data_IF_185588577347
#
_entry.id   IF_185588577347
#
_cell.length_a   1.000
_cell.length_b   1.000
_cell.length_c   1.000
_cell.angle_alpha   90.00
_cell.angle_beta   90.00
_cell.angle_gamma   90.00
#
_symmetry.space_group_name_H-M   'P 1'
#
loop_
_entity.id
_entity.type
_entity.pdbx_description
1 polymer ?
#
# COMPACT_ATOMS: atom_id res chain seq x y z
N UNK A 1 6.52 -51.48 13.67
CA UNK A 1 5.82 -52.53 14.95
C UNK A 1 5.52 -52.38 15.80
N UNK A 2 4.86 -52.14 16.58
CA UNK A 2 4.39 -51.51 18.21
C UNK A 2 4.03 -50.15 18.36
N UNK A 3 3.05 -50.33 19.05
CA UNK A 3 2.11 -50.56 19.37
C UNK A 3 0.95 -49.26 20.20
N UNK A 4 -0.69 -49.74 19.46
CA UNK A 4 -1.66 -48.85 20.60
C UNK A 4 -1.38 -48.20 21.97
N UNK A 5 -1.98 -47.51 22.92
CA UNK A 5 -2.87 -47.56 24.23
C UNK A 5 -3.26 -46.01 23.90
N UNK A 6 -4.96 -45.91 24.02
CA UNK A 6 -6.12 -45.69 24.01
C UNK A 6 -5.89 -45.48 25.52
N UNK A 7 -6.90 -44.40 26.03
CA UNK A 7 -7.92 -44.24 27.41
C UNK A 7 -8.67 -42.94 27.24
N UNK A 8 -9.74 -43.28 27.28
CA UNK A 8 -11.20 -42.30 27.25
C UNK A 8 -11.34 -42.62 28.72
N UNK A 9 -11.83 -41.92 29.81
CA UNK A 9 -12.13 -42.12 30.73
C UNK A 9 -13.83 -41.17 30.96
N UNK A 10 -14.29 -40.96 31.22
CA UNK A 10 -16.10 -40.06 30.71
C UNK A 10 -16.91 -39.82 32.40
N UNK A 11 -17.34 -38.67 32.21
CA UNK A 11 -18.66 -38.44 33.16
C UNK A 11 -19.09 -38.74 34.71
N UNK A 12 -18.82 -37.89 35.22
CA UNK A 12 -20.74 -37.59 35.63
C UNK A 12 -20.69 -36.06 36.68
N UNK A 13 -21.42 -35.51 36.48
CA UNK A 13 -23.28 -35.09 37.23
C UNK A 13 -22.94 -35.27 39.00
N UNK A 14 -23.40 -34.32 39.57
CA UNK A 14 -24.88 -33.53 39.34
C UNK A 14 -25.14 -32.86 41.07
N UNK A 15 -25.46 -31.76 40.98
CA UNK A 15 -26.92 -30.98 41.81
C UNK A 15 -26.88 -30.78 43.37
N UNK A 16 -27.23 -29.79 44.05
CA UNK A 16 -28.49 -29.07 43.45
C UNK A 16 -28.75 -28.41 45.39
N UNK A 17 -29.66 -27.40 44.74
CA UNK A 17 -30.61 -27.23 46.06
C UNK A 17 -31.20 -25.46 46.14
N UNK A 18 -32.22 -24.71 46.08
CA UNK A 18 -33.13 -24.73 46.78
C UNK A 18 -33.42 -23.69 47.64
N UNK A 19 -34.35 -22.83 48.06
CA UNK A 19 -36.09 -22.95 47.60
C UNK A 19 -36.49 -21.21 47.65
N UNK A 20 -37.23 -20.58 46.90
CA UNK A 20 -38.99 -20.09 47.07
C UNK A 20 -38.98 -19.40 48.10
N UNK A 21 -39.96 -18.40 47.67
CA UNK A 21 -40.98 -17.94 48.43
C UNK A 21 -42.27 -17.36 47.42
N UNK A 22 -43.34 -17.29 47.81
CA UNK A 22 -44.71 -16.92 47.10
C UNK A 22 -45.61 -15.76 47.50
N UNK A 23 -45.79 -14.87 46.41
CA UNK A 23 -47.46 -14.46 47.24
C UNK A 23 -48.14 -14.30 45.39
N UNK A 24 -49.84 -14.40 45.73
CA UNK A 24 -50.56 -14.63 44.55
C UNK A 24 -51.32 -13.35 44.26
N UNK A 25 -51.85 -13.11 43.58
CA UNK A 25 -52.90 -12.36 43.23
C UNK A 25 -53.93 -11.97 41.30
N UNK A 26 -54.73 -12.85 41.37
CA UNK A 26 -55.68 -13.22 39.81
C UNK A 26 -56.31 -11.98 39.84
N UNK A 27 -56.56 -11.61 38.21
CA UNK A 27 -57.73 -11.77 37.64
C UNK A 27 -57.79 -11.11 36.37
N UNK A 28 -58.26 -12.32 34.95
CA UNK A 28 -58.49 -12.03 33.89
C UNK A 28 -59.68 -11.36 33.63
N UNK A 29 -60.41 -10.90 32.68
CA UNK A 29 -59.76 -10.32 31.05
C UNK A 29 -61.20 -9.06 30.32
N UNK A 30 -60.74 -9.14 29.19
CA UNK A 30 -61.54 -9.09 27.95
C UNK A 30 -60.64 -8.19 26.78
N UNK A 31 -60.68 -8.23 25.50
CA UNK A 31 -60.43 -8.11 24.47
C UNK A 31 -60.12 -6.10 24.11
N UNK A 32 -59.13 -6.08 23.06
CA UNK A 32 -59.75 -5.67 22.06
C UNK A 32 -58.68 -5.33 20.74
N UNK A 33 -58.85 -5.79 19.81
CA UNK A 33 -58.08 -5.94 18.31
C UNK A 33 -58.00 -4.66 17.69
N UNK A 34 -56.49 -4.04 17.34
CA UNK A 34 -56.71 -3.12 16.32
C UNK A 34 -55.29 -2.87 16.07
N UNK A 35 -55.11 -3.81 15.04
CA UNK A 35 -54.40 -3.10 13.25
C UNK A 35 -53.05 -2.52 13.72
N UNK A 36 -51.84 -2.77 13.05
CA UNK A 36 -50.99 -2.27 12.57
C UNK A 36 -50.69 -0.91 12.83
N UNK A 37 -49.34 -0.82 13.11
CA UNK A 37 -48.47 0.66 12.37
C UNK A 37 -47.16 -0.01 12.19
N UNK A 38 -46.25 -0.48 11.42
CA UNK A 38 -45.08 -0.93 10.66
C UNK A 38 -44.67 -0.09 10.96
N UNK A 39 -43.81 0.27 12.09
CA UNK A 39 -42.90 1.07 12.19
C UNK A 39 -41.60 0.61 12.04
N UNK A 40 -41.45 0.32 11.08
CA UNK A 40 -39.79 -0.24 10.14
C UNK A 40 -38.61 0.66 11.13
N UNK A 41 -37.92 0.07 12.21
CA UNK A 41 -37.05 0.50 12.59
C UNK A 41 -36.01 0.79 11.31
N UNK A 42 -35.78 1.94 10.63
CA UNK A 42 -34.85 2.29 10.12
C UNK A 42 -33.38 2.51 10.92
N UNK A 43 -32.97 1.69 11.84
CA UNK A 43 -31.67 1.36 12.01
C UNK A 43 -30.60 1.03 10.45
N UNK A 44 -30.40 1.86 10.12
CA UNK A 44 -29.65 1.93 9.05
C UNK A 44 -28.54 3.26 8.76
N UNK A 45 -28.33 4.34 9.63
CA UNK A 45 -27.32 5.07 9.42
C UNK A 45 -25.98 4.56 8.79
N UNK A 46 -25.15 4.49 8.10
CA UNK A 46 -24.28 3.83 7.28
C UNK A 46 -22.77 4.15 7.71
N UNK A 47 -22.03 3.73 8.45
CA UNK A 47 -20.98 4.22 9.24
C UNK A 47 -19.81 3.82 8.11
N UNK A 48 -19.85 3.92 6.80
CA UNK A 48 -18.86 4.07 6.03
C UNK A 48 -18.10 4.83 6.44
N UNK A 49 -17.99 6.19 7.10
CA UNK A 49 -16.88 6.88 7.63
C UNK A 49 -15.81 6.08 8.33
N UNK A 50 -16.43 5.01 9.22
CA UNK A 50 -15.66 4.69 9.81
C UNK A 50 -14.66 3.30 8.77
N UNK A 51 -15.04 2.96 8.09
CA UNK A 51 -14.36 2.62 6.74
C UNK A 51 -12.42 2.89 6.82
N UNK A 52 -11.61 2.16 7.64
CA UNK A 52 -10.16 2.59 7.01
C UNK A 52 -9.64 3.08 5.82
N UNK A 53 -10.41 2.77 4.37
CA UNK A 53 -10.25 3.33 3.27
C UNK A 53 -11.17 4.85 3.04
N UNK A 54 -12.02 4.86 3.99
CA UNK A 54 -12.77 5.73 3.62
C UNK A 54 -11.83 7.66 3.18
N UNK A 55 -10.80 7.58 3.75
CA UNK A 55 -10.51 9.41 4.07
C UNK A 55 -9.40 8.90 2.11
N UNK A 56 -9.12 7.95 1.74
CA UNK A 56 -8.30 7.46 0.26
C UNK A 56 -9.33 7.72 -0.72
N UNK A 57 -10.63 7.77 -0.75
CA UNK A 57 -11.98 7.71 -2.05
C UNK A 57 -11.24 9.29 -2.56
N UNK A 58 -10.99 10.23 -1.59
CA UNK A 58 -10.50 11.62 -1.93
C UNK A 58 -9.21 11.90 -2.73
N UNK A 59 -8.35 10.50 -2.50
CA UNK A 59 -6.81 10.80 -2.89
C UNK A 59 -6.29 9.79 -3.94
N UNK A 60 -7.58 9.09 -4.30
CA UNK A 60 -7.20 8.59 -6.23
C UNK A 60 -6.93 9.16 -6.79
N UNK A 61 -6.71 9.24 -8.07
CA UNK A 61 -6.35 10.20 -9.28
C UNK A 61 -7.05 11.06 -10.53
N UNK A 62 -6.81 11.69 -10.57
CA UNK A 62 -7.83 12.53 -11.06
C UNK A 62 -7.38 12.84 -12.23
N UNK A 63 -8.00 12.38 -13.57
CA UNK A 63 -7.60 12.47 -15.00
C UNK A 63 -8.00 13.25 -15.47
N UNK A 64 -7.54 14.04 -16.50
CA UNK A 64 -7.67 15.22 -17.81
C UNK A 64 -7.59 14.26 -19.16
N UNK A 65 -7.67 14.64 -20.22
CA UNK A 65 -7.22 14.40 -21.47
C UNK A 65 -6.98 15.36 -21.47
N UNK A 66 -5.97 15.45 -22.65
CA UNK A 66 -5.15 16.31 -23.76
C UNK A 66 -4.88 15.59 -24.96
N UNK A 67 -5.64 16.24 -26.14
CA UNK A 67 -4.88 15.85 -27.40
C UNK A 67 -5.00 14.25 -27.56
N UNK A 68 -6.10 13.56 -26.88
CA UNK A 68 -6.64 11.79 -26.58
C UNK A 68 -5.78 11.09 -25.88
N UNK A 69 -4.72 12.01 -24.81
CA UNK A 69 -4.20 11.29 -24.31
C UNK A 69 -4.58 11.69 -22.37
N UNK A 70 -5.00 10.56 -21.71
CA UNK A 70 -5.62 10.77 -20.19
C UNK A 70 -4.11 10.93 -19.39
N UNK A 71 -3.99 12.20 -18.70
CA UNK A 71 -2.98 12.26 -17.49
C UNK A 71 -3.51 12.86 -16.62
N UNK A 72 -2.46 12.20 -15.13
CA UNK A 72 -3.17 12.55 -14.34
C UNK A 72 -2.99 14.32 -13.71
N UNK A 73 -4.25 14.57 -13.02
CA UNK A 73 -4.66 15.70 -13.13
C UNK A 73 -3.87 16.92 -11.64
N UNK A 74 -3.52 15.22 -10.51
CA UNK A 74 -3.44 15.54 -9.33
C UNK A 74 -2.12 15.27 -8.96
N UNK A 75 -1.17 15.36 -9.98
CA UNK A 75 0.42 14.68 -9.58
C UNK A 75 1.13 14.84 -8.44
N UNK A 76 0.71 15.89 -7.53
CA UNK A 76 1.47 15.57 -5.77
C UNK A 76 0.48 14.95 -4.87
N UNK A 77 -0.60 14.26 -5.25
CA UNK A 77 -0.62 13.63 -4.18
C UNK A 77 0.28 12.64 -3.78
N UNK A 78 0.09 11.95 -2.66
CA UNK A 78 1.34 11.46 -1.80
C UNK A 78 0.57 9.80 -2.41
N UNK A 79 -0.43 9.54 -2.69
CA UNK A 79 -1.01 8.49 -2.94
C UNK A 79 -0.96 8.40 -4.35
N UNK A 80 -0.75 9.02 -5.44
CA UNK A 80 -0.39 9.38 -6.58
C UNK A 80 -0.11 7.88 -7.38
N UNK A 81 -1.21 7.07 -8.24
CA UNK A 81 -0.69 5.89 -8.73
C UNK A 81 0.11 5.92 -10.24
N UNK A 82 1.54 6.33 -10.29
CA UNK A 82 1.73 6.23 -11.62
C UNK A 82 1.94 5.06 -11.81
N UNK A 83 1.66 4.68 -13.60
CA UNK A 83 1.92 2.96 -13.99
C UNK A 83 1.77 3.13 -15.31
N UNK A 84 1.91 1.70 -15.99
CA UNK A 84 1.51 2.14 -17.55
C UNK A 84 0.28 2.43 -17.98
N UNK A 85 -0.70 2.25 -17.01
CA UNK A 85 -2.17 3.17 -17.27
C UNK A 85 -2.25 4.38 -16.74
N UNK A 86 -1.38 4.98 -15.84
CA UNK A 86 -1.86 6.35 -15.28
C UNK A 86 -0.23 7.36 -15.46
N UNK A 87 -0.28 8.17 -16.54
CA UNK A 87 0.53 9.03 -16.93
C UNK A 87 0.88 10.13 -16.38
N UNK A 88 1.90 10.56 -15.67
CA UNK A 88 2.44 11.98 -15.45
C UNK A 88 2.56 13.17 -16.82
N UNK A 89 2.41 14.00 -16.59
CA UNK A 89 2.59 14.82 -17.62
C UNK A 89 4.04 15.14 -17.68
N UNK A 90 4.85 15.21 -18.90
CA UNK A 90 5.98 15.78 -19.48
C UNK A 90 7.14 16.91 -18.29
N UNK A 91 6.24 17.94 -18.26
CA UNK A 91 5.82 19.16 -17.55
C UNK A 91 6.15 19.09 -16.04
N UNK A 92 5.82 17.91 -15.48
CA UNK A 92 5.29 17.68 -14.05
C UNK A 92 6.69 17.10 -13.31
N UNK A 93 6.94 18.13 -12.51
CA UNK A 93 8.22 18.24 -11.40
C UNK A 93 7.84 18.51 -10.15
N UNK A 94 7.92 17.69 -8.83
CA UNK A 94 7.75 17.96 -7.43
C UNK A 94 8.21 18.95 -6.89
N UNK A 95 7.30 20.25 -6.40
CA UNK A 95 7.90 21.62 -6.14
C UNK A 95 8.77 21.59 -4.75
N UNK A 96 9.22 20.18 -4.13
CA UNK A 96 9.21 20.11 -2.99
C UNK A 96 10.47 19.32 -2.45
N UNK A 97 11.40 19.34 -3.69
CA UNK A 97 12.63 17.85 -3.90
C UNK A 97 13.25 18.42 -2.97
N UNK A 98 14.00 17.38 -1.89
CA UNK A 98 15.24 17.70 -1.14
C UNK A 98 16.19 16.55 -1.41
N UNK A 99 17.73 16.22 -0.93
CA UNK A 99 18.59 15.33 -0.99
C UNK A 99 18.04 14.71 0.79
N UNK A 100 17.56 13.54 1.22
CA UNK A 100 17.94 13.08 2.59
C UNK A 100 18.72 12.88 2.88
N UNK A 101 19.19 13.26 4.15
CA UNK A 101 20.51 12.86 5.00
C UNK A 101 20.37 11.32 5.56
N UNK A 102 20.53 10.44 4.29
CA UNK A 102 21.13 8.71 3.88
C UNK A 102 22.27 8.86 3.55
N UNK A 103 22.65 7.92 3.76
CA UNK A 103 24.05 7.03 3.23
C UNK A 103 23.64 7.02 1.32
N UNK A 104 24.27 7.98 0.80
CA UNK A 104 23.97 7.28 -0.79
C UNK A 104 25.47 6.16 -1.42
N UNK A 105 25.23 5.48 -2.10
CA UNK A 105 26.63 4.23 -3.06
C UNK A 105 27.08 5.63 -3.67
N UNK A 106 26.93 6.55 -3.76
CA UNK A 106 27.71 8.00 -5.10
C UNK A 106 28.23 8.83 -3.50
N UNK A 107 28.07 8.86 -2.29
CA UNK A 107 28.00 9.38 -1.39
C UNK A 107 27.53 11.19 -1.54
N UNK A 108 28.64 12.20 -1.36
CA UNK A 108 27.75 13.42 -1.38
C UNK A 108 27.46 14.22 -2.05
N UNK A 109 27.63 13.25 -3.60
CA UNK A 109 27.28 14.15 -5.15
C UNK A 109 25.51 14.45 -5.41
N UNK A 110 25.49 15.99 -6.08
CA UNK A 110 24.27 16.58 -5.71
C UNK A 110 24.20 16.37 -7.04
N UNK A 111 23.16 15.25 -7.07
CA UNK A 111 22.29 14.64 -8.80
C UNK A 111 21.09 14.52 -8.26
N UNK A 112 19.92 14.50 -9.33
CA UNK A 112 18.61 14.57 -9.25
C UNK A 112 17.90 12.97 -8.83
N UNK A 113 18.97 12.07 -8.93
CA UNK A 113 18.61 10.71 -8.31
C UNK A 113 18.92 11.36 -6.80
N UNK A 114 19.53 11.80 -6.21
CA UNK A 114 19.76 12.22 -4.82
C UNK A 114 18.44 12.49 -4.11
N UNK A 115 17.69 12.94 -5.33
CA UNK A 115 16.65 13.75 -4.54
C UNK A 115 15.20 13.04 -4.25
N UNK A 116 14.33 13.24 -3.47
CA UNK A 116 13.18 12.82 -3.20
C UNK A 116 12.28 13.96 -2.60
N UNK A 117 10.92 13.76 -2.69
CA UNK A 117 9.94 14.85 -1.97
C UNK A 117 10.34 15.04 -0.56
N UNK A 118 10.11 15.92 -0.01
CA UNK A 118 10.52 16.36 1.82
C UNK A 118 9.56 15.61 2.59
N UNK A 119 8.22 14.92 2.48
CA UNK A 119 8.07 14.46 3.42
C UNK A 119 8.70 12.58 3.02
N UNK A 120 8.41 12.26 2.24
CA UNK A 120 8.96 11.28 1.62
C UNK A 120 10.66 10.73 2.44
N UNK A 121 11.57 11.88 2.35
CA UNK A 121 12.69 11.99 2.37
C UNK A 121 13.13 12.20 4.15
N UNK A 122 12.25 12.60 4.72
CA UNK A 122 12.51 12.54 6.15
C UNK A 122 11.85 10.99 7.03
N UNK A 123 10.95 10.40 6.18
CA UNK A 123 10.76 9.26 6.43
C UNK A 123 11.38 8.18 6.19
N UNK A 124 12.74 8.86 4.81
CA UNK A 124 13.49 7.61 4.46
C UNK A 124 14.52 7.69 5.86
N UNK A 125 14.80 9.03 5.97
CA UNK A 125 16.09 8.69 6.98
C UNK A 125 15.79 8.43 8.45
N UNK A 126 14.46 8.23 8.71
CA UNK A 126 13.72 7.67 9.96
C UNK A 126 14.05 6.36 9.71
N UNK A 127 13.64 5.63 8.41
CA UNK A 127 13.33 4.28 8.38
C UNK A 127 15.41 3.84 8.03
N UNK A 128 16.26 4.35 7.34
CA UNK A 128 17.37 4.37 7.41
C UNK A 128 18.40 4.43 9.04
N UNK A 129 18.00 5.39 9.86
CA UNK A 129 18.58 5.22 11.12
C UNK A 129 17.91 4.03 11.90
N UNK A 130 16.27 3.76 11.84
CA UNK A 130 16.03 1.95 12.81
C UNK A 130 16.55 0.89 11.82
N UNK A 131 17.05 0.95 10.84
CA UNK A 131 17.95 -0.26 9.87
C UNK A 131 19.35 -0.26 10.34
N UNK A 132 19.95 1.45 10.52
CA UNK A 132 21.07 1.50 11.46
C UNK A 132 21.22 0.52 12.82
N UNK A 133 20.48 0.79 13.63
CA UNK A 133 19.88 0.31 15.05
C UNK A 133 20.12 -1.09 15.34
N UNK A 134 19.69 -1.69 14.15
CA UNK A 134 19.38 -3.00 14.65
C UNK A 134 20.78 -3.83 13.53
N UNK A 135 21.79 -2.89 13.44
CA UNK A 135 23.53 -2.73 12.92
C UNK A 135 23.30 -3.38 11.55
N UNK A 136 22.38 -2.63 10.62
CA UNK A 136 21.89 -3.42 9.18
C UNK A 136 22.38 -1.47 8.22
N UNK A 137 23.14 -1.68 7.37
CA UNK A 137 23.42 -0.44 6.85
C UNK A 137 22.84 -0.34 5.27
N UNK A 138 21.83 0.81 4.83
CA UNK A 138 21.58 0.58 4.23
C UNK A 138 21.67 1.62 2.82
N UNK A 139 21.55 1.89 1.61
CA UNK A 139 21.99 2.71 0.88
C UNK A 139 20.74 3.40 -0.28
N UNK A 140 20.88 4.33 -0.55
CA UNK A 140 20.06 4.99 -0.90
C UNK A 140 21.05 4.76 -2.54
N UNK A 141 19.97 4.54 -4.19
CA UNK A 141 21.06 4.52 -4.82
C UNK A 141 20.12 5.13 -6.31
N UNK A 142 18.71 5.61 -6.19
CA UNK A 142 18.05 6.67 -7.01
C UNK A 142 17.05 6.50 -6.57
N UNK A 143 16.36 7.70 -6.30
CA UNK A 143 15.23 8.97 -6.11
C UNK A 143 14.61 9.41 -7.29
N UNK A 144 14.28 10.64 -7.17
CA UNK A 144 13.98 11.09 -8.26
C UNK A 144 14.24 11.14 -9.92
N UNK A 145 13.54 11.14 -10.63
CA UNK A 145 14.00 10.80 -12.03
C UNK A 145 13.12 11.87 -12.97
N UNK A 146 13.65 13.06 -13.53
CA UNK A 146 12.61 14.19 -14.30
C UNK A 146 12.45 12.80 -15.79
N UNK A 147 11.13 13.80 -15.86
CA UNK A 147 10.56 12.70 -17.72
C UNK A 147 11.44 13.18 -18.45
N UNK A 148 12.35 13.62 -18.91
CA UNK A 148 13.37 14.65 -19.99
C UNK A 148 14.64 13.34 -19.36
N UNK A 149 15.10 12.43 -18.39
CA UNK A 149 15.94 11.80 -18.22
C UNK A 149 15.23 10.06 -18.18
N UNK A 150 13.88 10.08 -17.94
CA UNK A 150 13.55 8.64 -18.21
C UNK A 150 13.07 8.16 -20.04
N UNK A 151 13.10 9.65 -20.62
CA UNK A 151 12.93 9.64 -21.95
C UNK A 151 14.42 8.91 -22.46
N UNK A 152 15.71 10.07 -22.00
CA UNK A 152 16.81 9.44 -22.59
C UNK A 152 17.21 7.91 -22.11
N UNK A 153 16.92 7.59 -20.55
CA UNK A 153 17.08 5.85 -20.18
C UNK A 153 16.11 5.34 -21.43
N UNK A 154 14.83 5.63 -21.80
CA UNK A 154 14.11 4.75 -22.42
C UNK A 154 14.49 4.43 -23.74
N UNK A 155 15.36 5.84 -24.33
CA UNK A 155 15.74 5.93 -25.75
C UNK A 155 17.06 4.40 -25.85
N UNK A 156 18.03 4.72 -24.86
CA UNK A 156 18.97 4.05 -25.01
C UNK A 156 18.58 2.48 -24.95
N UNK A 157 17.64 2.32 -24.25
CA UNK A 157 17.20 1.15 -24.05
C UNK A 157 16.87 0.44 -24.94
N UNK A 158 15.90 1.38 -26.12
CA UNK A 158 15.43 0.95 -27.18
C UNK A 158 16.18 0.77 -28.09
N UNK A 159 17.41 1.47 -28.23
CA UNK A 159 18.67 1.33 -29.50
C UNK A 159 19.29 0.23 -28.92
N UNK A 160 19.35 -0.54 -27.53
CA UNK A 160 20.11 -1.40 -27.63
C UNK A 160 19.21 -2.69 -27.51
N UNK A 161 17.77 -2.96 -27.58
CA UNK A 161 17.50 -4.24 -27.50
C UNK A 161 15.98 -4.10 -28.06
N UNK A 162 15.58 -2.96 -28.84
CA UNK A 162 14.50 -2.51 -29.47
C UNK A 162 13.52 -2.12 -28.62
N UNK A 163 12.42 -1.78 -29.46
CA UNK A 163 10.92 -1.13 -28.36
C UNK A 163 9.90 -2.18 -27.75
N UNK A 164 10.33 -3.05 -28.45
CA UNK A 164 9.17 -3.72 -27.34
C UNK A 164 9.71 -4.51 -25.69
N UNK A 165 11.11 -4.97 -25.93
CA UNK A 165 11.97 -5.66 -24.89
C UNK A 165 12.07 -3.98 -24.24
N UNK A 166 12.24 -2.90 -24.37
CA UNK A 166 12.44 -1.77 -23.74
C UNK A 166 11.08 -1.66 -22.84
N UNK A 167 10.42 -1.36 -23.90
CA UNK A 167 8.99 -1.09 -22.56
C UNK A 167 8.68 -2.46 -21.69
N UNK A 168 9.08 -3.52 -21.61
CA UNK A 168 9.33 -4.47 -20.90
C UNK A 168 10.51 -3.94 -19.74
N UNK A 169 11.36 -3.84 -20.01
CA UNK A 169 12.51 -3.21 -19.44
C UNK A 169 12.63 -2.17 -18.06
N UNK A 170 11.91 -0.87 -18.50
CA UNK A 170 12.45 0.59 -18.02
C UNK A 170 10.97 1.19 -18.59
N UNK A 171 10.17 1.84 -17.44
CA UNK A 171 9.24 2.62 -17.65
C UNK A 171 9.35 3.28 -18.69
N UNK A 172 8.13 3.37 -19.83
CA UNK A 172 8.13 5.10 -20.56
C UNK A 172 7.82 5.76 -19.72
N UNK A 173 8.58 7.06 -20.54
CA UNK A 173 8.19 8.25 -20.22
C UNK A 173 6.74 8.90 -19.63
N UNK A 174 6.81 9.30 -17.93
CA UNK A 174 5.57 9.72 -18.10
C UNK A 174 4.58 8.22 -16.83
N UNK A 175 5.34 7.12 -17.15
CA UNK A 175 4.55 6.03 -16.54
C UNK A 175 6.13 5.61 -15.25
N UNK A 176 6.69 6.43 -15.11
CA UNK A 176 7.73 5.96 -14.35
C UNK A 176 7.83 6.76 -12.64
N UNK A 177 7.44 5.86 -11.67
CA UNK A 177 7.57 6.20 -10.19
C UNK A 177 8.12 7.62 -10.05
N UNK A 178 9.52 6.77 -10.29
CA UNK A 178 10.54 7.88 -10.08
C UNK A 178 10.21 9.71 -10.20
N UNK A 179 9.59 9.85 -11.21
CA UNK A 179 9.05 11.44 -11.56
C UNK A 179 8.46 11.61 -10.60
N UNK A 180 7.30 10.94 -9.59
CA UNK A 180 7.02 11.72 -8.62
C UNK A 180 7.48 11.73 -7.64
N UNK A 181 8.92 11.75 -7.42
CA UNK A 181 10.00 11.82 -6.30
C UNK A 181 9.99 11.11 -5.30
N UNK A 182 8.78 10.18 -5.00
CA UNK A 182 8.40 9.39 -3.80
C UNK A 182 8.58 7.68 -4.04
N UNK A 183 9.83 7.48 -4.89
CA UNK A 183 10.30 6.29 -4.97
C UNK A 183 11.59 6.38 -4.73
N UNK A 184 12.04 5.33 -4.08
CA UNK A 184 13.91 5.12 -3.55
C UNK A 184 14.28 3.56 -3.82
N UNK A 185 14.84 3.51 -5.28
CA UNK A 185 15.97 2.25 -4.73
C UNK A 185 16.90 2.11 -4.12
N UNK A 186 17.34 1.49 -3.19
CA UNK A 186 17.65 1.24 -2.28
C UNK A 186 18.24 -0.10 -2.69
N UNK A 187 19.87 -0.41 -1.39
CA UNK A 187 20.55 -1.21 -1.96
C UNK A 187 21.59 -1.65 -0.67
N UNK A 188 22.41 -1.93 -0.43
CA UNK A 188 23.63 -2.50 0.55
C UNK A 188 25.23 -2.51 -0.12
N UNK A 189 26.10 -2.52 0.70
CA UNK A 189 27.59 -2.69 0.30
C UNK A 189 27.64 -3.95 -0.38
N UNK A 190 27.03 -4.78 0.83
CA UNK A 190 27.63 -6.28 0.35
C UNK A 190 26.79 -6.78 -0.74
N UNK A 191 25.63 -6.18 -1.82
CA UNK A 191 25.50 -6.30 -3.07
C UNK A 191 26.35 -5.41 -3.64
N UNK A 192 27.17 -4.88 -3.65
CA UNK A 192 28.01 -3.64 -4.68
C UNK A 192 27.35 -2.83 -4.78
N UNK A 193 26.13 -2.35 -4.22
CA UNK A 193 25.27 -1.15 -4.76
C UNK A 193 24.70 -1.64 -6.15
N UNK A 194 24.08 -2.90 -6.38
CA UNK A 194 23.74 -3.00 -7.37
C UNK A 194 22.25 -3.60 -7.23
N UNK A 195 20.94 -2.80 -7.98
CA UNK A 195 20.11 -2.94 -7.75
C UNK A 195 19.24 -4.37 -8.69
N UNK A 196 19.38 -5.63 -7.95
CA UNK A 196 19.29 -6.81 -7.92
C UNK A 196 18.18 -8.12 -7.53
N UNK A 197 17.36 -8.51 -8.01
CA UNK A 197 16.66 -9.34 -7.02
C UNK A 197 17.40 -10.05 -5.57
N UNK A 198 18.22 -10.62 -5.86
CA UNK A 198 19.53 -10.80 -4.57
C UNK A 198 19.01 -10.18 -3.63
N UNK A 199 19.10 -8.63 -3.84
CA UNK A 199 19.00 -7.69 -2.71
C UNK A 199 17.60 -8.08 -1.31
N UNK A 200 16.63 -9.30 -1.68
CA UNK A 200 15.53 -9.16 -1.59
C UNK A 200 15.91 -10.03 -0.10
N UNK A 201 16.98 -10.94 -0.61
CA UNK A 201 17.62 -12.27 -0.02
C UNK A 201 17.99 -11.76 1.18
N UNK A 202 19.20 -10.62 1.02
CA UNK A 202 19.87 -10.01 2.31
C UNK A 202 19.56 -9.83 3.38
N UNK A 203 20.22 -9.58 4.53
CA UNK A 203 19.62 -9.05 5.81
C UNK A 203 18.93 -7.62 6.10
N UNK A 204 19.52 -6.73 4.65
CA UNK A 204 18.67 -5.52 4.65
C UNK A 204 17.69 -5.47 3.67
N UNK A 205 17.76 -6.01 3.11
CA UNK A 205 16.03 -6.41 1.79
C UNK A 205 15.25 -6.99 2.74
N UNK A 206 15.29 -7.72 3.29
CA UNK A 206 14.57 -8.68 4.16
C UNK A 206 13.84 -8.34 5.06
N UNK A 207 14.85 -7.10 5.95
CA UNK A 207 14.35 -5.72 7.06
C UNK A 207 13.67 -5.17 6.78
N UNK A 208 13.58 -4.58 5.56
CA UNK A 208 12.91 -3.42 4.66
C UNK A 208 11.69 -4.38 4.24
N UNK A 209 11.64 -5.26 3.67
CA UNK A 209 10.43 -5.74 3.86
C UNK A 209 9.56 -6.50 5.13
N UNK A 210 10.03 -6.16 5.88
CA UNK A 210 9.10 -6.15 7.38
C UNK A 210 8.80 -5.14 7.96
N UNK A 211 9.62 -3.92 7.65
CA UNK A 211 9.59 -2.93 8.89
C UNK A 211 9.37 -1.44 7.55
N UNK A 212 9.59 -1.59 6.38
CA UNK A 212 9.32 0.02 5.33
C UNK A 212 7.88 0.23 6.10
N UNK A 213 6.85 -0.55 6.00
CA UNK A 213 5.48 0.29 6.21
C UNK A 213 5.62 1.33 7.31
N UNK A 214 6.42 0.71 8.29
CA UNK A 214 6.67 1.43 9.48
C UNK A 214 6.77 3.33 9.30
N UNK A 215 7.32 3.09 8.43
CA UNK A 215 8.42 4.50 7.61
C UNK A 215 7.23 5.07 6.45
N UNK A 216 6.01 4.31 5.83
CA UNK A 216 4.99 5.05 4.92
C UNK A 216 5.94 4.33 3.53
N UNK A 217 6.43 3.34 3.36
CA UNK A 217 7.41 2.79 2.05
C UNK A 217 6.31 1.16 2.58
N UNK A 218 6.27 1.22 0.82
CA UNK A 218 5.74 -0.24 0.20
C UNK A 218 7.09 -1.09 -0.51
N UNK A 219 7.51 -1.60 -0.52
CA UNK A 219 7.84 -2.79 -1.34
C UNK A 219 6.78 -2.61 -2.65
N UNK A 220 6.91 -1.78 -3.94
CA UNK A 220 6.00 -1.55 -4.78
C UNK A 220 5.92 -2.55 -6.23
N UNK A 221 6.64 -3.26 -6.28
CA UNK A 221 7.01 -4.64 -7.02
C UNK A 221 7.26 -5.49 -6.78
N UNK A 222 6.33 -6.43 -6.09
CA UNK A 222 6.22 -7.61 -5.23
C UNK A 222 6.50 -8.80 -5.89
N UNK A 223 6.81 -9.76 -5.41
CA UNK A 223 7.22 -11.09 -6.07
C UNK A 223 5.85 -11.81 -6.76
N UNK A 224 5.56 -12.14 -7.67
CA UNK A 224 4.33 -13.30 -8.00
C UNK A 224 2.86 -11.96 -8.03
N UNK A 225 3.33 -10.86 -8.19
CA UNK A 225 2.10 -9.36 -8.66
C UNK A 225 2.44 -9.04 -9.38
N UNK A 226 2.92 -9.77 -10.39
CA UNK A 226 3.45 -8.69 -11.87
C UNK A 226 2.33 -8.30 -12.97
N UNK A 227 1.38 -9.38 -12.73
CA UNK A 227 -0.05 -9.27 -13.51
C UNK A 227 -0.65 -7.99 -13.05
N UNK A 228 -0.39 -7.64 -11.79
CA UNK A 228 -0.86 -6.68 -11.69
C UNK A 228 -0.40 -5.30 -11.65
N UNK A 229 1.07 -5.10 -11.59
CA UNK A 229 1.65 -4.18 -11.50
C UNK A 229 2.36 -3.95 -12.86
N UNK A 230 2.35 -4.80 -13.83
CA UNK A 230 3.55 -5.16 -14.97
C UNK A 230 4.60 -5.19 -14.99
N UNK A 231 5.17 -4.56 -13.48
CA UNK A 231 7.01 -4.74 -13.69
C UNK A 231 6.96 -6.43 -13.13
N UNK A 232 8.21 -6.60 -13.54
CA UNK A 232 9.39 -7.95 -12.57
C UNK A 232 9.12 -7.39 -10.78
N UNK A 233 9.65 -8.30 -10.43
CA UNK A 233 9.98 -8.35 -8.76
C UNK A 233 11.28 -7.35 -8.82
N UNK A 234 10.94 -6.32 -7.95
CA UNK A 234 11.68 -5.20 -7.84
C UNK A 234 12.44 -5.54 -6.50
N UNK A 235 12.76 -6.02 -5.70
CA UNK A 235 13.28 -6.11 -4.38
C UNK A 235 14.11 -4.92 -3.50
N UNK A 236 14.51 -4.04 -4.39
CA UNK A 236 15.19 -3.23 -4.35
C UNK A 236 14.30 -1.25 -4.49
N UNK A 237 12.97 -1.23 -4.73
CA UNK A 237 12.31 -0.35 -4.93
C UNK A 237 11.27 0.08 -4.25
N UNK A 238 11.22 1.04 -3.33
CA UNK A 238 10.24 1.05 -2.03
C UNK A 238 9.65 2.40 -2.36
N UNK A 239 8.42 2.84 -2.44
CA UNK A 239 7.58 3.77 -2.75
C UNK A 239 6.81 4.33 -1.26
N UNK A 240 7.01 5.46 -0.94
CA UNK A 240 6.77 5.99 -0.21
C UNK A 240 4.95 6.12 -0.54
N UNK A 241 4.07 6.34 0.22
CA UNK A 241 2.85 6.08 0.14
C UNK A 241 2.13 6.95 1.76
N UNK A 242 2.85 7.40 3.01
CA UNK A 242 2.43 7.94 3.92
C UNK A 242 1.73 6.59 5.13
N UNK A 243 1.90 6.58 5.76
CA UNK A 243 2.25 5.64 7.02
C UNK A 243 1.26 4.61 7.37
N UNK A 244 -0.23 5.64 7.43
CA UNK A 244 -1.36 4.77 7.49
C UNK A 244 -1.68 4.08 6.29
N UNK A 245 -1.49 4.09 4.83
CA UNK A 245 -1.67 3.61 4.05
C UNK A 245 -1.22 2.30 3.51
N UNK A 246 0.45 2.99 4.15
CA UNK A 246 1.26 1.62 3.99
C UNK A 246 1.15 0.69 4.95
N UNK A 247 0.75 1.07 6.21
CA UNK A 247 0.35 -0.38 6.98
C UNK A 247 -0.76 -1.05 7.15
N UNK A 248 -2.09 -0.62 5.99
CA UNK A 248 -3.37 -1.00 5.43
C UNK A 248 -2.74 -2.10 4.47
N UNK A 249 -2.02 -1.44 3.58
CA UNK A 249 -1.58 -2.44 2.39
C UNK A 249 -0.49 -3.31 2.50
N UNK A 250 0.61 -3.47 3.38
CA UNK A 250 1.48 -4.79 4.05
C UNK A 250 0.25 -5.21 4.97
N UNK A 251 -0.61 -4.43 5.62
CA UNK A 251 -1.41 -5.83 6.60
C UNK A 251 -1.82 -6.70 5.66
N UNK A 252 -2.59 -6.57 4.53
CA UNK A 252 -3.38 -7.21 3.45
C UNK A 252 -2.30 -7.84 2.47
N UNK A 253 -1.03 -7.72 2.29
CA UNK A 253 -0.27 -8.35 1.51
C UNK A 253 -0.77 -7.64 -0.18
N UNK A 254 -1.39 -5.93 -0.53
CA UNK A 254 -1.64 -5.52 -1.44
C UNK A 254 -0.20 -5.14 -2.21
N UNK A 255 -0.67 -4.54 -3.39
CA UNK A 255 -0.01 -3.99 -4.29
C UNK A 255 -0.69 -2.47 -4.10
N UNK A 256 -0.30 -1.18 -4.60
CA UNK A 256 -0.85 -0.01 -4.63
C UNK A 256 -1.99 0.15 -5.47
N UNK A 257 -1.98 -0.84 -7.06
CA UNK A 257 -3.45 -1.08 -7.83
C UNK A 257 -4.60 -1.89 -6.64
N UNK A 258 -4.16 -2.94 -5.82
CA UNK A 258 -4.96 -4.01 -4.67
C UNK A 258 -5.77 -2.66 -4.09
N UNK A 259 -4.96 -2.04 -3.70
CA UNK A 259 -5.00 -0.92 -2.94
C UNK A 259 -6.47 -0.08 -2.93
N UNK A 260 -6.00 0.72 -4.13
CA UNK A 260 -7.47 1.27 -4.95
C UNK A 260 -7.94 0.89 -5.63
N UNK A 261 -7.95 -0.48 -6.34
CA UNK A 261 -9.50 -1.16 -6.46
C UNK A 261 -10.28 -1.54 -5.00
N UNK A 262 -9.42 -1.75 -3.94
CA UNK A 262 -10.69 -1.63 -2.83
C UNK A 262 -11.17 -0.29 -2.42
N UNK A 263 -10.61 0.70 -3.00
CA UNK A 263 -10.90 2.32 -2.32
C UNK A 263 -12.08 2.80 -3.06
N UNK A 264 -12.07 1.75 -4.84
CA UNK A 264 -13.25 2.17 -6.03
C UNK A 264 -14.12 1.11 -5.42
N UNK A 265 -13.87 -0.11 -4.68
CA UNK A 265 -15.11 -1.27 -4.46
C UNK A 265 -15.87 -0.15 -3.16
N UNK A 266 -15.25 0.48 -2.40
CA UNK A 266 -16.14 1.13 -1.44
C UNK A 266 -16.78 2.27 -2.05
N UNK A 267 -16.38 3.11 -2.46
CA UNK A 267 -16.67 4.52 -3.35
C UNK A 267 -17.80 4.22 -4.27
N UNK A 268 -18.04 2.91 -4.74
CA UNK A 268 -18.82 2.49 -5.51
C UNK A 268 -20.29 1.29 -4.58
N UNK A 269 -19.76 1.45 -3.73
CA UNK A 269 -20.76 0.62 -2.50
C UNK A 269 -21.68 1.81 -1.89
N UNK A 270 -20.88 3.09 -1.72
CA UNK A 270 -21.54 4.30 -0.98
C UNK A 270 -22.73 4.80 -2.19
N UNK A 271 -21.93 4.96 -3.24
CA UNK A 271 -22.77 5.96 -4.40
C UNK A 271 -24.28 4.86 -4.82
N UNK A 272 -23.95 3.73 -4.57
CA UNK A 272 -25.15 2.53 -5.24
C UNK A 272 -26.03 2.42 -3.73
N UNK A 273 -25.42 3.33 -2.68
CA UNK A 273 -26.15 3.31 -1.49
C UNK A 273 -26.53 1.78 -1.10
N UNK A 274 -25.48 0.81 -1.13
CA UNK A 274 -24.92 -0.37 -0.81
C UNK A 274 -24.35 -0.42 0.20
N UNK A 275 -23.76 0.23 0.53
CA UNK A 275 -22.52 0.54 2.02
C UNK A 275 -23.24 0.46 3.57
N UNK A 276 -23.47 -0.94 3.61
CA UNK A 276 -23.94 -1.62 5.19
C UNK A 276 -22.96 -0.97 6.12
#
# INVERSE_FOLDING_TARGET
>A
MMHFISFMIALSLSGYHTAADYVQGDINPEAQTQTAANTEQTSGSSDYKNDPLYPYIAQQNKLVEKNGTEYIANPENILVLANKDYLLQSTYTPPDLVRPNVTFSFGDAQVEKAQMRKEAGAQLEAMFTAAKQDNLTLYAVSGYRSYKRQQEVFSAEVANKGEAKAKEAVAVPGTSEHQTGLAMDISSKDQGYDLTEAFGDTPEGKWLQKNAHNYGFILRYMKGRESTTKYQYESWHYRYVGKDAAAIIYKNNWTLEDFFQHVQALQKKIDDGTAK
#
